data_IF_675119093881
#
_entry.id   IF_675119093881
#
_cell.length_a   1.000
_cell.length_b   1.000
_cell.length_c   1.000
_cell.angle_alpha   90.00
_cell.angle_beta   90.00
_cell.angle_gamma   90.00
#
_symmetry.space_group_name_H-M   'P 1'
#
loop_
_entity.id
_entity.type
_entity.pdbx_description
1 polymer ?
#
# COMPACT_ATOMS: atom_id res chain seq x y z
N UNK A 1 -32.92 15.18 39.48
CA UNK A 1 -32.35 15.42 38.60
C UNK A 1 -31.42 14.68 37.69
N UNK A 2 -31.64 13.68 36.70
CA UNK A 2 -30.95 12.38 36.18
C UNK A 2 -29.57 13.41 35.64
N UNK A 3 -28.74 13.37 35.80
CA UNK A 3 -27.61 14.00 35.01
C UNK A 3 -27.32 12.77 33.63
N UNK A 4 -27.37 13.54 32.79
CA UNK A 4 -27.17 12.85 31.43
C UNK A 4 -25.46 12.29 31.55
N UNK A 5 -25.63 10.82 32.00
CA UNK A 5 -24.49 9.92 32.61
C UNK A 5 -23.67 9.39 30.69
N UNK A 6 -24.07 9.69 30.21
CA UNK A 6 -23.56 9.53 28.69
C UNK A 6 -22.13 10.27 28.45
N UNK A 7 -20.60 10.04 28.54
CA UNK A 7 -19.88 10.85 28.17
C UNK A 7 -20.03 10.59 26.30
N UNK A 8 -19.99 12.27 26.14
CA UNK A 8 -19.36 12.37 24.94
C UNK A 8 -18.52 12.06 23.71
N UNK A 9 -19.01 11.31 23.16
CA UNK A 9 -18.50 10.33 22.07
C UNK A 9 -18.28 11.09 20.90
N UNK A 10 -16.91 11.59 20.57
CA UNK A 10 -16.62 11.92 19.36
C UNK A 10 -16.34 10.77 18.46
N UNK A 11 -17.30 11.05 16.89
CA UNK A 11 -17.13 10.51 15.83
C UNK A 11 -15.52 10.39 15.24
N UNK A 12 -15.17 9.71 14.70
CA UNK A 12 -14.00 9.44 13.63
C UNK A 12 -13.84 10.48 12.77
N UNK A 13 -15.40 10.56 11.92
CA UNK A 13 -15.19 12.04 11.14
C UNK A 13 -15.05 12.97 10.95
N UNK A 14 -15.09 13.49 12.54
CA UNK A 14 -14.71 14.47 12.89
C UNK A 14 -13.03 15.25 12.72
N UNK A 15 -12.43 14.08 13.09
CA UNK A 15 -11.02 14.25 12.75
C UNK A 15 -10.30 13.61 11.22
N UNK A 16 -11.09 12.77 10.80
CA UNK A 16 -10.48 12.19 9.29
C UNK A 16 -9.00 11.05 9.73
N UNK A 17 -9.13 11.24 8.58
CA UNK A 17 -7.63 9.88 8.74
C UNK A 17 -6.40 10.80 9.46
N UNK A 18 -5.93 11.20 8.54
CA UNK A 18 -4.60 11.81 9.45
C UNK A 18 -4.75 12.88 10.65
N UNK A 19 -5.75 13.20 10.71
CA UNK A 19 -6.20 13.65 12.20
C UNK A 19 -6.33 13.07 13.42
N UNK A 20 -6.78 11.28 12.64
CA UNK A 20 -6.54 10.63 13.81
C UNK A 20 -5.73 9.93 14.03
N UNK A 21 -4.65 10.10 13.05
CA UNK A 21 -3.45 9.48 13.18
C UNK A 21 -2.50 10.37 13.89
N UNK A 22 -2.44 11.89 13.79
CA UNK A 22 -2.04 12.15 14.56
C UNK A 22 -2.15 13.04 16.19
N UNK A 23 -3.75 12.33 16.47
CA UNK A 23 -4.11 12.26 17.71
C UNK A 23 -3.97 11.05 18.53
N UNK A 24 -3.59 9.51 17.52
CA UNK A 24 -3.26 8.39 18.81
C UNK A 24 -2.17 8.52 18.63
N UNK A 25 -1.12 8.90 17.68
CA UNK A 25 0.52 9.04 17.84
C UNK A 25 1.30 10.16 18.56
N UNK A 26 0.35 11.40 19.04
CA UNK A 26 0.54 11.83 20.09
C UNK A 26 1.77 11.96 21.28
N UNK A 27 1.63 10.81 21.52
CA UNK A 27 2.47 10.37 22.93
C UNK A 27 2.89 9.34 23.17
N UNK A 28 3.47 8.85 21.19
CA UNK A 28 4.30 7.95 21.03
C UNK A 28 5.51 8.37 21.06
N UNK A 29 6.57 8.72 22.29
CA UNK A 29 7.90 8.50 21.72
C UNK A 29 8.84 7.84 21.51
N UNK A 30 10.01 7.85 20.74
CA UNK A 30 10.89 6.94 20.17
C UNK A 30 11.77 6.89 21.61
N UNK A 31 12.16 5.48 22.24
CA UNK A 31 12.75 5.09 23.61
C UNK A 31 14.29 4.31 22.91
N UNK A 32 14.55 4.14 21.62
CA UNK A 32 15.42 3.01 21.17
C UNK A 32 15.81 3.80 20.47
N UNK A 33 17.42 4.27 20.98
CA UNK A 33 18.72 4.93 19.95
C UNK A 33 18.66 4.57 18.60
N UNK A 34 18.31 2.90 18.16
CA UNK A 34 18.12 2.78 16.90
C UNK A 34 17.18 3.28 16.03
N UNK A 35 16.08 3.77 16.92
CA UNK A 35 14.65 4.59 15.82
C UNK A 35 15.34 5.86 15.45
N UNK A 36 15.57 6.00 14.05
CA UNK A 36 15.85 6.83 13.24
C UNK A 36 14.37 8.02 12.91
N UNK A 37 14.02 7.23 13.07
CA UNK A 37 12.29 8.18 12.18
C UNK A 37 11.43 7.32 12.32
N UNK A 38 10.29 7.54 13.06
CA UNK A 38 9.39 6.65 13.49
C UNK A 38 8.17 6.98 12.42
N UNK A 39 6.81 7.44 12.87
CA UNK A 39 5.81 7.67 12.77
C UNK A 39 5.88 9.06 12.08
N UNK A 40 5.08 9.26 10.48
CA UNK A 40 4.68 10.45 9.31
C UNK A 40 5.64 10.41 8.38
N UNK A 41 6.29 9.28 8.31
CA UNK A 41 6.75 9.46 6.38
C UNK A 41 6.30 7.46 5.68
N UNK A 42 6.88 7.31 4.96
CA UNK A 42 6.44 6.31 3.68
C UNK A 42 6.85 4.88 4.78
N UNK A 43 7.61 4.91 5.29
CA UNK A 43 8.26 4.15 6.51
C UNK A 43 9.35 4.30 7.39
N UNK A 44 9.01 3.74 8.42
CA UNK A 44 9.66 3.73 9.62
C UNK A 44 11.52 3.34 9.25
N UNK A 45 12.46 3.82 9.82
CA UNK A 45 13.90 4.49 9.76
C UNK A 45 14.41 3.71 11.07
N UNK A 46 15.14 2.84 10.94
CA UNK A 46 15.83 1.81 12.12
C UNK A 46 17.27 1.74 11.07
N UNK A 47 18.11 1.99 12.29
CA UNK A 47 19.65 1.65 12.36
C UNK A 47 19.91 0.54 12.58
N UNK A 48 20.37 -0.44 12.19
CA UNK A 48 21.63 -2.08 11.84
C UNK A 48 22.79 -1.68 12.06
N UNK A 49 23.08 -0.68 12.26
CA UNK A 49 24.89 -0.91 11.54
C UNK A 49 25.21 -0.29 10.38
N UNK A 50 25.41 -0.96 9.35
CA UNK A 50 25.57 -0.69 8.07
C UNK A 50 24.79 0.34 7.44
N UNK A 51 23.50 -0.16 7.66
CA UNK A 51 22.73 0.18 6.79
C UNK A 51 21.40 0.90 7.39
N UNK A 52 20.65 1.51 7.08
CA UNK A 52 18.97 1.83 7.43
C UNK A 52 18.45 0.44 7.37
N UNK A 53 17.13 0.02 7.97
CA UNK A 53 16.20 -0.77 7.66
C UNK A 53 15.08 -0.12 7.51
N UNK A 54 14.37 0.26 6.54
CA UNK A 54 12.94 0.42 6.47
C UNK A 54 11.61 -0.36 7.09
N UNK A 55 10.73 0.04 7.35
CA UNK A 55 9.68 -0.21 7.53
C UNK A 55 8.46 0.12 7.72
N UNK A 56 7.26 -0.50 6.64
CA UNK A 56 5.91 -0.11 6.23
C UNK A 56 5.41 -1.07 6.68
N UNK A 57 3.87 -1.02 6.59
CA UNK A 57 2.82 -1.45 6.98
C UNK A 57 1.38 -1.30 5.98
N UNK A 58 0.92 -2.04 5.81
CA UNK A 58 -0.18 -1.35 4.62
C UNK A 58 -1.65 -2.60 4.93
N UNK A 59 -3.18 -2.36 4.50
CA UNK A 59 -4.22 -2.86 4.71
C UNK A 59 -5.04 -2.91 3.58
N UNK A 60 -5.36 -3.74 2.97
CA UNK A 60 -6.48 -3.88 1.71
C UNK A 60 -7.27 -4.53 2.13
N UNK A 61 -8.29 -4.16 2.44
CA UNK A 61 -10.02 -4.37 3.19
C UNK A 61 -10.64 -4.38 2.05
N UNK A 62 -11.55 -5.58 2.08
CA UNK A 62 -12.74 -5.61 0.55
C UNK A 62 -13.44 -4.46 1.13
N UNK A 63 -14.26 -4.21 -0.13
CA UNK A 63 -15.03 -2.79 0.11
C UNK A 63 -14.72 -1.64 0.29
N UNK A 64 -13.68 -1.27 0.81
CA UNK A 64 -12.67 -0.42 0.55
C UNK A 64 -11.74 -0.19 -0.08
N UNK A 65 -10.89 -1.05 -0.38
CA UNK A 65 -9.48 -1.04 -0.72
C UNK A 65 -9.56 -1.81 -2.29
N UNK A 66 -10.63 -2.91 -2.43
CA UNK A 66 -10.93 -3.42 -3.58
C UNK A 66 -12.16 -4.07 -3.51
N UNK A 67 -12.87 -4.99 -4.61
CA UNK A 67 -14.40 -5.30 -4.51
C UNK A 67 -13.97 -6.63 -5.56
N UNK A 68 -14.47 -7.57 -4.62
CA UNK A 68 -13.96 -8.98 -5.48
C UNK A 68 -14.73 -9.31 -7.17
N UNK A 69 -15.74 -8.63 -7.51
CA UNK A 69 -16.62 -8.85 -8.59
C UNK A 69 -15.75 -8.18 -9.41
N UNK A 70 -14.95 -7.35 -8.98
CA UNK A 70 -14.38 -7.13 -10.41
C UNK A 70 -12.51 -7.30 -10.32
N UNK A 71 -11.85 -7.55 -9.34
CA UNK A 71 -10.77 -7.72 -8.61
C UNK A 71 -10.41 -9.37 -8.66
N UNK A 72 -9.88 -10.02 -9.84
CA UNK A 72 -8.93 -10.99 -9.22
C UNK A 72 -8.24 -11.52 -8.64
N UNK A 73 -8.42 -12.14 -7.16
CA UNK A 73 -7.52 -12.55 -6.37
C UNK A 73 -5.94 -12.57 -6.98
N UNK A 74 -5.32 -13.27 -7.73
CA UNK A 74 -4.40 -13.13 -8.55
C UNK A 74 -3.82 -11.95 -8.70
N UNK A 75 -4.56 -10.73 -8.86
CA UNK A 75 -4.24 -9.35 -9.67
C UNK A 75 -4.22 -8.77 -7.79
N UNK A 76 -4.93 -8.98 -6.51
CA UNK A 76 -5.28 -8.58 -6.15
C UNK A 76 -3.87 -9.11 -4.82
N UNK A 77 -3.34 -10.20 -4.96
CA UNK A 77 -2.52 -10.84 -4.70
C UNK A 77 -1.02 -10.50 -4.53
N UNK A 78 -0.88 -9.67 -5.79
CA UNK A 78 0.20 -8.91 -6.35
C UNK A 78 0.25 -7.76 -5.84
N UNK A 79 -1.05 -6.94 -6.02
CA UNK A 79 -1.26 -5.18 -5.63
C UNK A 79 -1.10 -5.31 -4.05
N UNK A 80 -1.06 -6.59 -3.41
CA UNK A 80 -0.65 -6.40 -2.17
C UNK A 80 0.54 -6.21 -1.55
N UNK A 81 1.52 -6.79 -2.29
CA UNK A 81 2.85 -6.81 -2.18
C UNK A 81 3.20 -5.59 -3.02
N UNK A 82 2.87 -5.37 -4.03
CA UNK A 82 3.36 -3.90 -4.54
C UNK A 82 3.13 -2.26 -4.48
N UNK A 83 2.06 -2.70 -3.37
CA UNK A 83 2.17 -1.30 -2.76
C UNK A 83 2.90 -1.32 -1.42
N UNK A 84 2.74 -2.31 -0.79
CA UNK A 84 3.87 -1.67 0.27
C UNK A 84 5.35 -2.02 -0.51
N UNK A 85 5.45 -2.32 -1.56
CA UNK A 85 7.05 -1.98 -2.31
C UNK A 85 7.15 -0.85 -2.69
N UNK A 86 6.33 0.10 -3.01
CA UNK A 86 6.08 1.30 -3.07
C UNK A 86 6.77 2.18 -2.25
N UNK A 87 6.15 2.16 -1.03
CA UNK A 87 6.57 2.90 0.11
C UNK A 87 8.19 2.72 0.01
N UNK A 88 8.64 1.58 0.19
CA UNK A 88 10.11 1.27 0.31
C UNK A 88 10.77 1.89 -0.17
N UNK A 89 10.11 2.06 -1.53
CA UNK A 89 10.76 2.94 -2.82
C UNK A 89 10.37 4.14 -2.78
N UNK A 90 9.65 4.45 -2.25
CA UNK A 90 9.51 6.05 -2.05
C UNK A 90 10.81 6.57 -0.88
N UNK A 91 11.09 5.84 -0.07
CA UNK A 91 12.31 6.20 0.62
C UNK A 91 13.80 5.78 0.32
N UNK A 92 13.84 5.38 -0.99
CA UNK A 92 14.88 5.83 -1.66
C UNK A 92 15.75 4.26 -1.78
N UNK A 93 14.68 3.42 -1.01
CA UNK A 93 15.04 1.69 -0.44
C UNK A 93 14.79 0.73 -1.25
N UNK A 94 15.72 -0.41 -1.16
CA UNK A 94 15.51 -1.62 -1.42
C UNK A 94 14.21 -2.45 -1.13
N UNK A 95 13.32 -2.85 -1.19
CA UNK A 95 12.57 -4.13 -0.54
C UNK A 95 13.41 -5.57 -0.45
N UNK A 96 13.01 -6.15 0.73
CA UNK A 96 13.78 -7.65 1.01
C UNK A 96 12.77 -8.61 1.32
N UNK A 97 12.39 -8.23 2.38
CA UNK A 97 11.15 -9.47 3.00
C UNK A 97 9.95 -8.40 3.13
N UNK A 98 8.93 -9.44 3.13
CA UNK A 98 7.75 -9.33 3.65
C UNK A 98 6.83 -10.23 4.68
N UNK A 99 6.49 -9.94 5.66
CA UNK A 99 5.53 -10.38 6.19
C UNK A 99 3.84 -10.70 5.46
N UNK A 100 2.54 -11.63 5.28
CA UNK A 100 1.33 -11.15 5.35
C UNK A 100 0.56 -12.19 5.99
N UNK A 101 -0.67 -10.75 6.90
CA UNK A 101 -1.58 -11.33 7.42
C UNK A 101 -3.37 -11.22 7.12
N UNK A 102 -3.32 -12.47 6.78
CA UNK A 102 -5.04 -12.70 6.26
C UNK A 102 -5.75 -12.70 7.61
N UNK A 103 -6.93 -12.15 7.14
CA UNK A 103 -8.07 -12.42 7.96
C UNK A 103 -9.22 -12.68 6.70
N UNK A 104 -9.59 -13.98 6.91
CA UNK A 104 -10.73 -14.79 5.84
C UNK A 104 -12.34 -15.73 6.27
N UNK A 105 -13.24 -14.75 5.03
CA UNK A 105 -14.32 -15.67 5.33
C UNK A 105 -14.29 -17.02 5.00
N UNK A 106 -15.39 -18.31 5.47
CA UNK A 106 -15.38 -19.43 5.52
C UNK A 106 -16.33 -19.64 4.17
N UNK A 107 -16.55 -18.12 3.53
CA UNK A 107 -17.00 -18.61 2.00
C UNK A 107 -16.33 -18.80 0.97
N UNK A 108 -14.92 -19.01 1.10
CA UNK A 108 -13.62 -18.78 -0.01
C UNK A 108 -13.29 -20.17 0.04
N UNK A 109 -13.35 -20.49 -0.87
CA UNK A 109 -12.85 -22.29 -1.09
C UNK A 109 -11.31 -21.84 -1.04
N UNK A 110 -10.53 -23.17 -0.86
CA UNK A 110 -9.07 -23.05 -0.73
C UNK A 110 -8.38 -22.37 -2.29
N UNK A 111 -9.09 -22.93 -3.21
CA UNK A 111 -8.47 -22.57 -4.02
C UNK A 111 -8.81 -20.92 -4.87
N UNK A 112 -9.32 -20.35 -4.26
CA UNK A 112 -9.33 -19.05 -4.36
C UNK A 112 -8.12 -18.54 -3.51
N UNK A 113 -8.24 -18.90 -2.13
CA UNK A 113 -6.63 -18.30 -1.81
C UNK A 113 -5.24 -18.60 -1.67
N UNK A 114 -5.55 -20.04 -2.56
CA UNK A 114 -4.03 -20.57 -3.50
C UNK A 114 -4.35 -19.55 -4.67
N UNK A 115 -4.83 -19.00 -5.50
CA UNK A 115 -5.21 -17.92 -6.61
C UNK A 115 -4.70 -16.84 -5.75
N UNK A 116 -5.12 -16.25 -4.65
CA UNK A 116 -4.47 -14.71 -3.86
C UNK A 116 -3.26 -15.70 -3.46
N UNK A 117 -2.58 -15.79 -3.07
CA UNK A 117 -0.69 -16.42 -3.09
C UNK A 117 0.19 -16.85 -4.32
N UNK A 118 -0.97 -17.19 -5.05
CA UNK A 118 0.10 -17.41 -6.78
C UNK A 118 0.31 -15.74 -7.19
N UNK A 119 -1.01 -14.84 -7.25
CA UNK A 119 -0.45 -13.47 -7.05
C UNK A 119 0.77 -12.66 -6.30
N UNK A 120 0.53 -13.19 -4.86
CA UNK A 120 1.72 -13.06 -4.42
C UNK A 120 2.84 -13.42 -4.61
N UNK A 121 3.25 -14.67 -4.71
CA UNK A 121 4.61 -15.38 -5.59
C UNK A 121 4.75 -14.70 -6.56
N UNK A 122 4.21 -14.09 -7.42
CA UNK A 122 4.43 -13.80 -8.73
C UNK A 122 4.99 -12.08 -8.29
N UNK A 123 4.79 -11.43 -7.36
CA UNK A 123 4.94 -10.24 -6.81
C UNK A 123 6.17 -10.28 -7.04
N UNK A 124 6.42 -11.28 -5.57
CA UNK A 124 7.91 -11.47 -4.66
C UNK A 124 8.78 -11.94 -5.66
N UNK A 125 8.27 -12.77 -6.51
CA UNK A 125 9.70 -13.36 -8.04
C UNK A 125 9.35 -12.25 -8.53
N UNK A 126 8.79 -11.11 -9.10
CA UNK A 126 9.23 -9.56 -9.82
C UNK A 126 10.01 -8.77 -8.82
N UNK A 127 9.99 -8.54 -7.70
CA UNK A 127 10.51 -7.68 -7.19
C UNK A 127 11.82 -8.35 -6.19
N UNK A 128 12.16 -9.66 -5.82
CA UNK A 128 13.12 -10.46 -5.28
C UNK A 128 12.75 -10.13 -4.09
N UNK A 129 11.71 -10.09 -3.33
CA UNK A 129 11.21 -9.88 -1.74
C UNK A 129 10.78 -11.26 -1.71
N UNK A 130 11.13 -12.03 -0.33
CA UNK A 130 11.07 -13.02 0.20
C UNK A 130 9.84 -13.33 1.12
N UNK A 131 8.64 -13.60 0.97
CA UNK A 131 7.85 -13.84 2.10
C UNK A 131 8.08 -14.58 3.20
N UNK A 132 8.84 -14.17 4.36
CA UNK A 132 9.16 -15.09 5.53
C UNK A 132 8.23 -14.82 6.53
N UNK A 133 6.98 -14.96 6.27
CA UNK A 133 5.74 -15.21 7.40
C UNK A 133 4.48 -14.76 7.69
N UNK A 134 3.69 -14.71 8.56
CA UNK A 134 2.17 -14.01 8.18
C UNK A 134 1.30 -14.65 9.63
N UNK A 135 0.22 -14.31 9.14
CA UNK A 135 -0.84 -15.06 10.05
C UNK A 135 -2.11 -15.04 9.40
N UNK A 136 -3.16 -16.25 9.48
CA UNK A 136 -4.43 -16.44 9.02
C UNK A 136 -5.36 -16.37 10.66
N UNK A 137 -6.49 -15.43 10.01
CA UNK A 137 -7.61 -15.74 10.84
C UNK A 137 -8.82 -15.90 10.14
N UNK A 138 -9.72 -15.97 10.92
CA UNK A 138 -11.22 -16.16 10.42
C UNK A 138 -11.55 -14.99 10.62
N UNK A 139 -12.50 -14.30 9.27
CA UNK A 139 -13.18 -12.73 9.66
C UNK A 139 -14.82 -13.29 8.76
N UNK A 140 -15.62 -12.64 9.70
CA UNK A 140 -16.84 -12.33 9.63
C UNK A 140 -17.78 -11.27 8.30
N UNK A 141 -16.41 -10.28 7.96
CA UNK A 141 -16.67 -9.21 7.08
C UNK A 141 -16.15 -9.54 5.94
N UNK A 142 -15.33 -10.56 5.25
CA UNK A 142 -14.98 -10.62 4.10
C UNK A 142 -13.42 -10.45 3.88
N UNK A 143 -12.74 -10.68 3.23
CA UNK A 143 -11.18 -10.29 3.20
C UNK A 143 -10.62 -9.65 3.19
N UNK A 144 -9.46 -9.67 4.29
CA UNK A 144 -8.80 -8.48 4.49
C UNK A 144 -7.21 -9.40 4.75
N UNK A 145 -6.48 -8.26 4.43
CA UNK A 145 -4.96 -8.37 4.09
C UNK A 145 -3.78 -7.64 4.30
N UNK A 146 -3.11 -7.48 5.31
CA UNK A 146 -1.93 -6.77 5.80
C UNK A 146 -0.69 -7.14 5.40
N UNK A 147 -0.26 -6.56 4.88
CA UNK A 147 1.46 -6.53 4.41
C UNK A 147 2.03 -6.35 5.21
N UNK A 148 3.23 -6.42 5.69
CA UNK A 148 4.03 -5.90 6.14
C UNK A 148 5.76 -6.00 5.11
N UNK A 149 6.35 -4.38 5.27
CA UNK A 149 7.51 -5.08 4.03
C UNK A 149 8.34 -4.52 4.80
N UNK A 150 9.60 -4.99 4.80
CA UNK A 150 11.59 -4.54 5.44
C UNK A 150 12.12 -4.63 4.08
N UNK A 151 12.52 -3.11 4.24
CA UNK A 151 13.60 -2.85 3.44
C UNK A 151 14.80 -2.37 3.84
N UNK A 152 15.97 -2.21 3.10
CA UNK A 152 16.83 -1.31 3.73
C UNK A 152 17.35 -0.24 2.59
N UNK A 153 18.39 0.84 2.72
CA UNK A 153 18.91 1.94 2.02
C UNK A 153 20.15 2.01 2.90
N UNK A 154 20.99 2.55 1.86
CA UNK A 154 22.48 2.69 2.56
C UNK A 154 22.38 4.43 3.22
N UNK A 155 22.91 4.66 4.06
CA UNK A 155 22.24 5.82 5.05
C UNK A 155 22.69 7.17 4.52
N UNK A 156 23.66 7.30 3.71
CA UNK A 156 23.56 8.40 2.86
C UNK A 156 22.33 8.16 1.87
N UNK A 157 21.55 7.41 1.16
CA UNK A 157 20.50 7.28 0.36
C UNK A 157 19.33 8.07 0.63
N UNK A 158 19.08 7.63 2.06
CA UNK A 158 17.51 7.33 2.53
C UNK A 158 16.77 8.99 1.92
N UNK A 159 15.92 8.94 1.45
CA UNK A 159 15.08 9.97 1.20
C UNK A 159 13.83 10.08 1.98
N UNK A 160 13.41 11.01 2.57
CA UNK A 160 12.11 11.73 3.36
C UNK A 160 11.41 12.58 2.39
N UNK A 161 9.96 12.32 2.89
CA UNK A 161 8.91 13.01 2.54
C UNK A 161 9.83 15.01 3.01
N UNK A 162 10.24 15.22 3.97
CA UNK A 162 10.78 16.40 4.53
C UNK A 162 11.96 16.25 3.44
N UNK A 163 12.67 17.62 3.02
CA UNK A 163 13.96 18.22 2.64
C UNK A 163 13.95 18.93 1.19
N UNK A 164 12.41 19.17 0.56
CA UNK A 164 12.50 20.36 -0.42
C UNK A 164 12.54 21.20 -0.33
N UNK A 165 13.59 22.02 -0.97
CA UNK A 165 13.82 23.48 -0.59
C UNK A 165 13.51 24.45 -1.89
N UNK A 166 12.94 25.48 -2.01
CA UNK A 166 13.08 26.95 -2.89
C UNK A 166 14.31 26.13 -4.25
N UNK A 167 13.40 26.01 -5.41
CA UNK A 167 13.76 25.86 -6.66
C UNK A 167 14.12 24.30 -6.71
N UNK A 168 13.75 23.39 -6.04
CA UNK A 168 13.48 22.19 -6.42
C UNK A 168 12.76 21.70 -7.33
N UNK A 169 13.23 20.70 -8.17
CA UNK A 169 12.22 20.18 -9.07
C UNK A 169 11.38 19.26 -8.96
N UNK A 170 9.98 19.83 -9.38
CA UNK A 170 9.05 18.83 -8.91
C UNK A 170 8.63 17.65 -10.24
N UNK A 171 9.11 16.38 -10.18
CA UNK A 171 8.71 15.56 -11.19
C UNK A 171 8.08 14.10 -10.54
N UNK A 172 7.23 13.75 -11.37
CA UNK A 172 6.36 12.37 -11.38
C UNK A 172 6.67 11.26 -12.21
N UNK A 173 6.86 10.40 -11.55
CA UNK A 173 6.91 9.22 -12.57
C UNK A 173 6.10 8.56 -13.00
N UNK A 174 5.93 8.29 -14.46
CA UNK A 174 4.97 7.52 -15.45
C UNK A 174 3.48 8.47 -15.39
N UNK A 175 1.98 8.36 -15.65
CA UNK A 175 1.05 8.87 -15.85
C UNK A 175 0.28 8.69 -14.49
N UNK A 176 -0.26 10.19 -14.15
CA UNK A 176 -0.80 10.11 -12.78
C UNK A 176 -2.72 9.82 -13.58
N UNK A 177 -3.86 9.24 -12.49
CA UNK A 177 -5.14 9.22 -12.68
C UNK A 177 -5.29 8.08 -13.39
N UNK A 178 -4.37 7.64 -14.28
CA UNK A 178 -4.52 5.69 -14.89
C UNK A 178 -5.70 5.09 -13.87
N UNK A 179 -5.03 4.82 -12.59
CA UNK A 179 -5.62 4.15 -11.52
C UNK A 179 -7.16 4.33 -11.30
N UNK A 180 -7.20 5.97 -11.28
CA UNK A 180 -8.80 6.21 -11.00
C UNK A 180 -9.53 6.13 -12.00
N UNK A 181 -8.97 6.58 -12.84
CA UNK A 181 -9.96 6.10 -14.53
C UNK A 181 -10.41 4.55 -14.50
N UNK A 182 -9.35 3.26 -14.09
CA UNK A 182 -9.48 2.15 -14.29
C UNK A 182 -10.55 1.60 -13.41
N UNK A 183 -10.61 2.30 -11.72
CA UNK A 183 -11.81 2.50 -11.06
C UNK A 183 -12.87 2.68 -11.66
N UNK A 184 -12.77 3.96 -12.45
CA UNK A 184 -14.07 4.30 -12.93
C UNK A 184 -15.03 3.54 -13.36
N UNK A 185 -14.04 2.80 -14.67
CA UNK A 185 -14.73 2.06 -15.18
C UNK A 185 -14.54 0.92 -15.17
N UNK A 186 -14.29 0.01 -13.94
CA UNK A 186 -14.63 -1.17 -13.28
C UNK A 186 -16.00 -0.74 -12.80
N UNK A 187 -16.15 0.22 -12.04
CA UNK A 187 -17.37 0.28 -11.10
C UNK A 187 -18.67 0.65 -11.73
N UNK A 188 -18.45 1.32 -12.99
CA UNK A 188 -19.68 1.23 -14.15
C UNK A 188 -19.73 0.41 -14.93
N UNK A 189 -19.07 -0.75 -15.13
CA UNK A 189 -19.72 -2.21 -15.55
C UNK A 189 -20.31 -2.82 -14.56
N UNK A 190 -19.52 -2.66 -13.36
CA UNK A 190 -20.16 -3.27 -12.13
C UNK A 190 -21.70 -3.06 -12.09
N UNK A 191 -22.02 -1.59 -12.34
CA UNK A 191 -23.43 -1.12 -12.06
C UNK A 191 -24.07 -1.56 -13.64
N UNK A 192 -23.88 -2.02 -14.14
CA UNK A 192 -24.87 -2.24 -15.39
C UNK A 192 -24.40 -3.87 -15.59
N UNK A 193 -23.80 -4.72 -15.08
CA UNK A 193 -23.94 -6.06 -14.67
C UNK A 193 -24.92 -6.37 -13.00
N UNK A 194 -24.96 -5.17 -12.39
CA UNK A 194 -25.67 -5.46 -11.17
C UNK A 194 -27.21 -5.16 -11.80
N UNK A 195 -27.61 -3.86 -13.21
CA UNK A 195 -29.07 -4.43 -13.40
C UNK A 195 -29.40 -5.30 -14.61
N UNK A 196 -28.54 -5.57 -15.56
CA UNK A 196 -28.75 -6.78 -16.05
C UNK A 196 -27.36 -7.94 -16.45
N UNK A 197 -27.85 -9.01 -15.03
CA UNK A 197 -26.67 -10.01 -15.30
C UNK A 197 -26.21 -10.80 -16.70
N UNK A 198 -26.75 -10.93 -17.75
CA UNK A 198 -26.77 -11.24 -19.06
C UNK A 198 -25.76 -10.23 -19.74
N UNK A 199 -25.82 -8.96 -19.25
CA UNK A 199 -24.81 -7.91 -20.03
C UNK A 199 -23.01 -8.38 -19.93
N UNK A 200 -22.57 -8.44 -20.88
CA UNK A 200 -20.98 -8.34 -20.72
C UNK A 200 -20.42 -7.53 -20.29
N UNK A 201 -19.54 -7.04 -19.85
CA UNK A 201 -18.81 -5.81 -19.71
C UNK A 201 -17.66 -5.67 -20.87
N UNK A 202 -17.82 -3.76 -21.03
CA UNK A 202 -17.35 -3.91 -22.05
C UNK A 202 -15.92 -3.01 -21.50
N UNK A 203 -14.95 -3.87 -21.61
CA UNK A 203 -13.08 -3.77 -20.98
C UNK A 203 -12.17 -4.08 -21.99
N UNK A 204 -12.71 -3.98 -23.17
CA UNK A 204 -11.97 -4.33 -24.28
C UNK A 204 -11.17 -2.81 -25.01
N UNK A 205 -10.35 -2.44 -24.99
CA UNK A 205 -9.12 -1.32 -25.27
C UNK A 205 -8.71 -0.67 -23.88
N UNK A 206 -9.32 -1.01 -22.99
CA UNK A 206 -9.03 -0.50 -21.47
C UNK A 206 -8.14 -0.93 -20.77
N UNK A 207 -7.25 -1.94 -21.22
CA UNK A 207 -6.12 -2.38 -20.51
C UNK A 207 -5.03 -2.10 -19.74
N UNK A 208 -4.77 -0.71 -20.38
CA UNK A 208 -3.82 0.07 -19.58
C UNK A 208 -4.21 0.68 -18.52
N UNK A 209 -5.15 1.10 -18.49
CA UNK A 209 -5.71 1.74 -17.22
C UNK A 209 -6.57 0.77 -16.16
N UNK A 210 -6.99 -0.76 -16.62
CA UNK A 210 -7.43 -2.02 -15.94
C UNK A 210 -6.19 -2.29 -14.82
N UNK A 211 -4.93 -2.20 -16.04
CA UNK A 211 -3.84 -2.87 -15.19
C UNK A 211 -3.34 -2.44 -14.36
N UNK A 212 -3.10 -0.45 -14.45
CA UNK A 212 -2.38 0.28 -13.30
C UNK A 212 -3.75 -0.04 -11.99
N UNK A 213 -4.55 -0.07 -12.37
CA UNK A 213 -5.73 -0.40 -11.05
C UNK A 213 -5.68 -1.26 -10.42
N UNK A 214 -5.84 -2.54 -10.93
CA UNK A 214 -5.72 -3.76 -10.42
C UNK A 214 -4.50 -4.56 -9.97
N UNK A 215 -3.45 -4.59 -10.72
CA UNK A 215 -1.99 -4.67 -10.63
C UNK A 215 -0.92 -3.26 -10.79
N UNK A 216 -0.67 -2.94 -10.01
CA UNK A 216 -0.07 -0.95 -10.07
C UNK A 216 1.39 -2.23 -10.08
N UNK A 217 2.57 -1.09 -10.48
CA UNK A 217 3.94 -1.58 -10.57
C UNK A 217 4.55 -0.44 -9.37
N UNK A 218 5.33 -1.15 -8.77
CA UNK A 218 6.37 -0.29 -7.67
C UNK A 218 7.39 0.20 -8.00
N UNK A 219 8.02 1.36 -8.29
CA UNK A 219 8.45 2.11 -9.49
C UNK A 219 10.45 1.51 -8.68
N UNK A 220 10.60 0.75 -8.70
CA UNK A 220 11.90 -0.04 -8.75
C UNK A 220 12.83 0.55 -9.67
N UNK A 221 12.45 1.05 -10.75
CA UNK A 221 13.43 1.09 -12.28
C UNK A 221 13.65 2.71 -11.56
N UNK A 222 12.77 3.20 -10.97
CA UNK A 222 13.02 4.95 -11.19
C UNK A 222 14.26 4.90 -10.26
N UNK A 223 14.18 3.88 -8.79
CA UNK A 223 15.48 4.06 -7.96
C UNK A 223 16.68 3.51 -8.74
N UNK A 224 16.77 2.59 -9.05
CA UNK A 224 18.04 2.37 -10.28
C UNK A 224 18.48 3.04 -11.41
N UNK A 225 17.52 4.20 -11.98
CA UNK A 225 18.11 5.14 -12.86
C UNK A 225 18.65 6.51 -11.69
N UNK A 226 17.55 6.46 -10.78
CA UNK A 226 18.24 7.55 -9.77
C UNK A 226 20.15 7.18 -9.52
N UNK A 227 20.09 5.71 -8.99
CA UNK A 227 21.51 5.31 -8.42
C UNK A 227 22.17 5.49 -9.67
N UNK A 228 22.30 4.82 -10.73
CA UNK A 228 22.87 4.88 -12.24
C UNK A 228 23.55 6.22 -12.62
N UNK A 229 22.93 6.81 -12.64
CA UNK A 229 22.81 8.70 -12.54
C UNK A 229 23.38 9.17 -11.47
N UNK A 230 23.77 8.55 -10.30
CA UNK A 230 24.26 9.27 -9.51
C UNK A 230 23.18 10.78 -8.89
N UNK A 231 21.93 10.66 -8.89
CA UNK A 231 21.13 11.66 -8.84
C UNK A 231 20.75 11.31 -7.13
N UNK A 232 20.87 12.05 -6.27
CA UNK A 232 20.10 12.02 -5.20
C UNK A 232 18.55 13.07 -4.77
N UNK A 233 17.21 12.28 -4.64
CA UNK A 233 16.52 13.35 -4.54
C UNK A 233 16.72 13.91 -3.09
N UNK A 234 15.88 15.11 -3.08
CA UNK A 234 15.99 15.91 -1.69
C UNK A 234 14.80 15.67 -1.16
N UNK A 235 13.68 15.55 -1.28
CA UNK A 235 12.37 14.84 -1.22
C UNK A 235 12.01 13.80 -1.83
N UNK A 236 11.33 12.21 -1.32
CA UNK A 236 10.49 11.65 -2.51
C UNK A 236 9.24 11.52 -1.42
N UNK A 237 8.50 10.97 -2.27
CA UNK A 237 7.06 9.97 -1.99
C UNK A 237 6.67 9.62 -2.94
N UNK A 238 5.46 8.60 -2.34
CA UNK A 238 4.62 8.06 -3.58
C UNK A 238 3.69 8.71 -3.65
N UNK A 239 3.08 7.86 -4.57
CA UNK A 239 1.64 8.56 -4.66
C UNK A 239 0.43 7.90 -4.82
N UNK A 240 -0.07 7.78 -3.95
CA UNK A 240 -1.29 6.86 -3.32
C UNK A 240 -2.82 7.14 -3.23
N UNK A 241 -3.06 8.51 -2.38
CA UNK A 241 -3.92 9.01 -2.39
C UNK A 241 -4.40 10.38 -3.38
N UNK A 242 -3.92 10.70 -4.22
CA UNK A 242 -4.18 11.48 -5.61
C UNK A 242 -3.61 13.07 -5.36
#
# INVERSE_FOLDING_TARGET
MLEDKQPKRTPLSELGEFGLIEHLTADFKSKNSSTIYGVGDDAAVIDVGEKYKLISTDMLVEGIHFDLTYTPLKHLGYKAVAVNVSDICAMNGEAKQITISIAVSNRFPVEAVEELYKGILLACSKYQVDLVGGDTTSSQSGLVISVSVLGEVEKEDVTYRKGAEEHDLLIVSGDLGSAYLGLQVLSREKQVFDANPNMQPDLEGKDYILERQLKPEARRDVIKILKENNIKPTSMIDVSDG
#
